data_IF_051924470165
#
_entry.id   IF_051924470165
#
_cell.length_a   1.000
_cell.length_b   1.000
_cell.length_c   1.000
_cell.angle_alpha   90.00
_cell.angle_beta   90.00
_cell.angle_gamma   90.00
#
_symmetry.space_group_name_H-M   'P 1'
#
loop_
_entity.id
_entity.type
_entity.pdbx_description
1 polymer ?
#
# COMPACT_ATOMS: atom_id res chain seq x y z
N UNK A 1 17.61 25.41 -13.76
CA UNK A 1 16.13 24.65 -14.47
C UNK A 1 15.41 24.02 -13.18
N UNK A 2 14.11 24.41 -12.37
CA UNK A 2 13.42 23.34 -11.33
C UNK A 2 12.83 22.68 -12.54
N UNK A 3 12.98 20.87 -12.84
CA UNK A 3 11.96 20.52 -13.00
C UNK A 3 11.27 19.67 -11.66
N UNK A 4 10.22 20.77 -11.57
CA UNK A 4 9.10 20.20 -10.76
C UNK A 4 8.53 19.07 -11.60
N UNK A 5 9.01 18.02 -11.30
CA UNK A 5 8.01 16.44 -11.54
C UNK A 5 7.20 16.40 -11.03
N UNK A 6 6.39 17.37 -10.74
CA UNK A 6 4.90 17.16 -10.02
C UNK A 6 3.66 16.22 -11.48
N UNK A 7 4.14 14.83 -11.44
CA UNK A 7 3.13 14.35 -11.75
C UNK A 7 1.93 14.82 -11.68
N UNK A 8 0.75 14.13 -12.35
CA UNK A 8 -0.31 14.89 -12.71
C UNK A 8 -1.35 14.42 -11.08
N UNK A 9 -2.18 15.18 -10.40
CA UNK A 9 -2.23 14.81 -9.52
C UNK A 9 -3.84 14.67 -9.50
N UNK A 10 -4.35 13.50 -10.72
CA UNK A 10 -4.67 13.38 -11.04
C UNK A 10 -5.22 11.32 -11.43
N UNK A 11 -3.88 11.05 -10.75
CA UNK A 11 -3.64 9.27 -10.95
C UNK A 11 -4.93 9.37 -9.34
N UNK A 12 -6.07 9.14 -10.45
CA UNK A 12 -6.84 7.73 -9.35
C UNK A 12 -6.82 6.54 -8.98
N UNK A 13 -5.65 6.86 -7.97
CA UNK A 13 -5.51 5.56 -7.65
C UNK A 13 -6.17 4.08 -7.18
N UNK A 14 -7.54 4.91 -6.78
CA UNK A 14 -8.26 3.98 -6.10
C UNK A 14 -9.18 3.37 -7.39
N UNK A 15 -9.59 4.39 -8.27
CA UNK A 15 -9.97 4.06 -9.54
C UNK A 15 -9.12 3.14 -10.82
N UNK A 16 -7.60 2.67 -10.34
CA UNK A 16 -6.59 1.64 -10.91
C UNK A 16 -7.77 -0.14 -10.48
N UNK A 17 -8.41 0.29 -8.83
CA UNK A 17 -9.13 -0.88 -8.64
C UNK A 17 -10.68 -0.70 -8.22
N UNK A 18 -10.60 -0.23 -9.46
CA UNK A 18 -12.35 0.21 -9.90
C UNK A 18 -13.31 -1.23 -9.96
N UNK A 19 -14.21 -1.58 -9.06
CA UNK A 19 -14.63 -2.90 -8.85
C UNK A 19 -16.02 -2.92 -9.76
N UNK A 20 -16.23 -1.98 -10.90
CA UNK A 20 -16.80 -1.90 -11.90
C UNK A 20 -16.66 -2.27 -13.10
N UNK A 21 -15.13 -2.94 -13.01
CA UNK A 21 -14.63 -3.08 -14.30
C UNK A 21 -13.74 -4.33 -13.51
N UNK A 22 -14.01 -5.44 -14.53
CA UNK A 22 -13.59 -6.90 -14.12
C UNK A 22 -11.85 -6.85 -13.93
N UNK A 23 -11.63 -6.02 -15.06
CA UNK A 23 -9.69 -5.54 -14.86
C UNK A 23 -9.42 -5.17 -13.66
N UNK A 24 -10.34 -4.03 -12.77
CA UNK A 24 -10.18 -3.75 -11.99
C UNK A 24 -9.75 -4.53 -10.30
N UNK A 25 -11.02 -5.26 -10.45
CA UNK A 25 -11.15 -6.66 -9.13
C UNK A 25 -10.11 -7.44 -9.56
N UNK A 26 -10.08 -8.14 -10.87
CA UNK A 26 -8.81 -9.03 -10.93
C UNK A 26 -7.23 -8.45 -10.64
N UNK A 27 -7.34 -6.90 -10.48
CA UNK A 27 -5.91 -7.03 -10.02
C UNK A 27 -6.12 -6.25 -8.09
N UNK A 28 -7.39 -5.72 -8.21
CA UNK A 28 -7.55 -6.03 -6.29
C UNK A 28 -7.03 -7.63 -5.78
N UNK A 29 -7.76 -8.35 -6.23
CA UNK A 29 -7.59 -9.46 -6.03
C UNK A 29 -6.05 -10.11 -6.26
N UNK A 30 -5.58 -9.68 -7.24
CA UNK A 30 -4.19 -10.13 -7.45
C UNK A 30 -3.17 -9.84 -6.08
N UNK A 31 -3.51 -8.56 -5.89
CA UNK A 31 -2.62 -7.77 -4.93
C UNK A 31 -2.73 -8.48 -3.52
N UNK A 32 -4.77 -8.49 -3.18
CA UNK A 32 -4.89 -8.90 -1.71
C UNK A 32 -4.03 -10.44 -1.90
N UNK A 33 -4.08 -11.57 -2.55
CA UNK A 33 -3.56 -12.53 -2.69
C UNK A 33 -1.90 -12.41 -2.27
N UNK A 34 -1.61 -11.69 -3.06
CA UNK A 34 0.00 -11.42 -2.82
C UNK A 34 0.59 -11.12 -1.66
N UNK A 35 -0.05 -9.99 -1.13
CA UNK A 35 0.32 -9.63 0.22
C UNK A 35 -0.19 -10.85 1.23
N UNK A 36 -1.27 -11.22 0.95
CA UNK A 36 -1.40 -12.58 2.44
C UNK A 36 -0.86 -13.82 2.22
N UNK A 37 -0.17 -13.87 1.13
CA UNK A 37 0.76 -15.54 1.23
C UNK A 37 2.41 -14.39 1.34
N UNK A 38 2.81 -12.98 1.38
CA UNK A 38 3.85 -12.32 2.00
C UNK A 38 3.70 -12.43 3.42
N UNK A 39 2.83 -11.99 4.22
CA UNK A 39 1.91 -11.48 5.78
C UNK A 39 2.26 -13.50 6.17
N UNK A 40 1.22 -14.51 5.59
CA UNK A 40 1.13 -15.58 6.39
C UNK A 40 2.65 -16.23 6.73
N UNK A 41 3.72 -15.94 6.37
CA UNK A 41 4.76 -16.61 6.33
C UNK A 41 5.52 -15.56 8.05
N UNK A 42 5.09 -14.32 8.04
CA UNK A 42 5.21 -13.57 9.26
C UNK A 42 4.84 -14.21 10.48
N UNK A 43 4.92 -15.20 11.75
CA UNK A 43 4.21 -15.55 12.28
C UNK A 43 4.46 -14.50 13.35
N UNK A 44 3.10 -13.53 14.00
CA UNK A 44 2.71 -13.58 15.44
C UNK A 44 1.41 -11.98 15.22
N UNK A 45 0.40 -12.78 15.21
CA UNK A 45 -0.83 -11.61 15.32
C UNK A 45 -1.51 -10.74 14.68
N UNK A 46 -2.71 -11.58 14.43
CA UNK A 46 -3.54 -10.69 13.83
C UNK A 46 -3.48 -8.85 13.25
N UNK A 47 -3.74 -7.88 14.71
CA UNK A 47 -2.89 -7.13 14.30
C UNK A 47 -1.65 -6.46 13.76
N UNK A 48 -0.90 -7.53 13.60
CA UNK A 48 0.44 -6.74 12.93
C UNK A 48 0.30 -7.39 11.66
N UNK A 49 -0.07 -8.12 10.84
CA UNK A 49 -0.88 -8.70 10.14
C UNK A 49 -1.58 -7.26 8.97
N UNK A 50 -3.12 -7.27 9.58
CA UNK A 50 -3.79 -5.56 9.00
C UNK A 50 -2.82 -4.18 9.37
N UNK A 51 -1.86 -4.30 9.90
CA UNK A 51 -0.69 -3.67 9.72
C UNK A 51 0.03 -3.26 8.63
N UNK A 52 0.28 -4.09 8.45
CA UNK A 52 1.60 -4.20 7.17
C UNK A 52 0.83 -4.56 6.11
N UNK A 53 -0.34 -5.01 5.71
CA UNK A 53 -1.50 -4.73 4.65
C UNK A 53 -1.99 -3.43 4.44
N UNK A 54 -2.27 -2.51 5.41
CA UNK A 54 -2.27 -1.37 5.40
C UNK A 54 -0.91 -0.82 4.75
N UNK A 55 0.35 -0.68 5.23
CA UNK A 55 2.07 -0.09 5.05
C UNK A 55 1.75 -0.80 3.31
N UNK A 56 1.47 -1.58 2.89
CA UNK A 56 1.61 -2.05 1.87
C UNK A 56 0.79 -1.10 0.54
N UNK A 57 -0.29 -1.31 1.01
CA UNK A 57 -1.26 -0.24 0.18
C UNK A 57 -0.83 1.34 0.08
N UNK A 58 -0.20 1.55 1.02
CA UNK A 58 0.52 3.10 0.78
C UNK A 58 1.59 3.35 0.29
N UNK A 59 2.12 2.18 0.50
CA UNK A 59 3.65 2.25 -0.41
C UNK A 59 3.49 1.97 -1.45
N UNK A 60 2.35 1.36 -2.34
CA UNK A 60 2.02 1.59 -3.57
C UNK A 60 1.62 2.85 -3.94
N UNK A 61 0.81 3.15 -3.22
CA UNK A 61 -0.18 4.36 -3.24
C UNK A 61 1.40 5.59 -3.79
N UNK A 62 1.95 6.11 -2.79
CA UNK A 62 3.24 6.54 -2.66
C UNK A 62 4.17 5.91 -4.35
N UNK A 63 4.51 5.28 -4.47
CA UNK A 63 5.36 4.91 -5.74
C UNK A 63 4.65 5.27 -7.00
N UNK A 64 3.08 4.77 -6.57
CA UNK A 64 2.31 6.17 -7.98
C UNK A 64 2.35 7.44 -7.95
N UNK A 65 2.18 7.85 -6.84
CA UNK A 65 2.05 9.20 -6.75
C UNK A 65 3.38 9.97 -6.69
N UNK A 66 4.36 9.54 -6.69
CA UNK A 66 5.96 10.23 -7.13
C UNK A 66 6.59 9.42 -8.72
N UNK A 67 6.03 8.33 -9.04
CA UNK A 67 5.98 7.96 -10.35
C UNK A 67 7.44 6.90 -10.45
N UNK A 68 7.31 6.88 -9.11
CA UNK A 68 8.60 5.57 -8.71
C UNK A 68 8.05 4.08 -10.14
N UNK A 69 7.12 4.04 -9.65
CA UNK A 69 6.35 2.34 -10.95
C UNK A 69 6.78 2.76 -12.27
N UNK A 70 7.00 4.13 -12.98
CA UNK A 70 7.35 4.42 -14.29
C UNK A 70 8.87 4.39 -14.23
N UNK A 71 9.24 4.60 -13.45
CA UNK A 71 11.09 4.16 -13.39
C UNK A 71 11.54 3.00 -12.90
N UNK A 72 10.67 2.28 -12.23
CA UNK A 72 11.39 0.70 -11.49
C UNK A 72 9.75 -0.36 -11.39
N UNK A 73 9.51 -0.65 -12.41
CA UNK A 73 7.90 -0.94 -12.59
C UNK A 73 7.85 -2.11 -11.25
N UNK A 74 8.55 -2.51 -11.01
CA UNK A 74 9.11 -3.79 -9.95
C UNK A 74 9.49 -3.11 -8.27
N UNK A 75 9.32 -1.83 -7.95
CA UNK A 75 9.45 -1.38 -7.12
C UNK A 75 8.20 -1.74 -6.12
N UNK A 76 8.74 -2.41 -4.99
CA UNK A 76 7.76 -3.34 -3.90
C UNK A 76 7.41 -2.18 -2.97
N UNK A 77 6.29 -1.63 -2.63
CA UNK A 77 5.59 -1.16 -1.46
C UNK A 77 6.62 -0.61 -0.10
N UNK A 78 7.31 -1.61 0.66
CA UNK A 78 8.05 -1.29 1.45
C UNK A 78 9.28 -0.55 0.61
N UNK A 79 10.36 -0.84 -0.54
CA UNK A 79 11.13 0.32 -0.87
C UNK A 79 10.80 1.53 -1.57
N UNK A 80 9.39 1.77 -1.81
CA UNK A 80 8.44 3.12 -2.25
C UNK A 80 8.39 3.82 -0.81
N UNK A 81 8.03 2.68 0.74
CA UNK A 81 8.19 3.68 1.66
C UNK A 81 9.66 4.23 2.41
N UNK A 82 10.11 3.11 2.02
CA UNK A 82 12.11 3.32 2.67
C UNK A 82 12.41 4.61 2.19
N UNK A 83 12.16 4.49 0.76
CA UNK A 83 12.70 5.89 -0.12
C UNK A 83 12.01 6.93 0.26
N UNK A 84 10.83 6.81 0.15
CA UNK A 84 10.16 8.01 0.93
C UNK A 84 9.98 8.99 2.04
N UNK A 85 10.77 7.84 3.10
CA UNK A 85 11.24 8.22 4.49
C UNK A 85 12.86 8.79 4.56
N UNK A 86 13.44 8.13 3.27
CA UNK A 86 15.16 8.56 3.29
C UNK A 86 14.64 9.85 2.38
N UNK A 87 13.85 10.21 1.68
CA UNK A 87 14.06 11.46 0.71
C UNK A 87 13.24 12.89 1.62
N UNK A 88 12.35 11.96 2.20
CA UNK A 88 11.00 13.35 3.42
C UNK A 88 12.01 14.14 4.56
N UNK A 89 12.66 13.13 4.92
CA UNK A 89 13.21 13.20 6.69
C UNK A 89 14.88 12.99 6.50
N UNK A 90 15.09 13.11 5.50
CA UNK A 90 17.03 13.05 4.86
C UNK A 90 17.53 11.94 5.83
N UNK A 91 16.73 10.83 5.77
CA UNK A 91 17.51 9.84 6.56
C UNK A 91 18.18 9.18 6.41
N UNK A 92 19.26 8.15 7.41
CA UNK A 92 19.86 7.06 6.24
C UNK A 92 19.33 5.80 6.37
N UNK A 93 19.77 5.31 5.31
CA UNK A 93 19.19 4.42 4.56
C UNK A 93 19.27 3.38 5.92
N UNK A 94 20.01 2.94 6.67
CA UNK A 94 20.68 1.75 7.85
C UNK A 94 19.69 2.55 8.24
N UNK A 95 19.08 3.43 9.27
CA UNK A 95 18.35 3.79 9.91
C UNK A 95 16.79 3.53 9.45
N UNK A 96 16.72 3.84 8.38
CA UNK A 96 15.69 3.50 7.85
C UNK A 96 14.59 1.84 7.95
N UNK A 97 15.91 1.14 6.95
CA UNK A 97 15.84 -0.55 7.17
C UNK A 97 15.52 -1.04 8.83
N UNK A 98 16.19 0.25 9.82
CA UNK A 98 15.92 -0.70 11.01
C UNK A 98 15.07 -0.37 12.19
N UNK A 99 13.90 0.12 10.53
CA UNK A 99 12.59 0.88 11.75
C UNK A 99 11.45 -0.42 11.67
N UNK A 100 11.11 -0.76 12.62
CA UNK A 100 9.75 -1.42 12.91
C UNK A 100 8.51 -1.24 12.15
N UNK A 101 7.44 -1.78 12.23
CA UNK A 101 6.17 -1.21 11.50
C UNK A 101 5.29 -0.84 12.30
N UNK A 102 5.74 -0.35 13.28
CA UNK A 102 5.02 0.88 14.63
C UNK A 102 5.80 1.81 14.22
N UNK A 103 6.72 2.14 14.49
CA UNK A 103 8.04 3.09 13.82
C UNK A 103 7.64 3.79 12.21
N UNK A 104 7.48 3.11 11.69
CA UNK A 104 7.08 3.53 9.86
C UNK A 104 5.34 3.70 9.81
N UNK A 105 4.87 3.18 10.69
CA UNK A 105 3.21 3.30 11.23
C UNK A 105 3.08 4.77 11.77
N UNK A 106 3.52 5.34 12.39
CA UNK A 106 3.89 6.65 13.17
C UNK A 106 4.31 7.64 12.36
N UNK A 107 5.28 7.52 11.98
CA UNK A 107 5.80 8.32 10.73
C UNK A 107 5.24 8.56 9.46
N UNK A 108 4.30 7.73 9.20
CA UNK A 108 3.41 7.83 7.74
C UNK A 108 2.27 8.82 7.81
N UNK A 109 1.62 9.14 9.61
CA UNK A 109 0.76 9.84 9.72
C UNK A 109 -0.06 10.34 9.64
N UNK A 110 0.55 11.39 8.38
CA UNK A 110 0.61 11.99 7.88
C UNK A 110 -0.25 12.44 6.51
N UNK A 111 0.48 11.10 5.83
CA UNK A 111 0.29 10.45 4.62
C UNK A 111 -0.96 9.46 4.68
N UNK A 112 -0.80 8.77 5.81
CA UNK A 112 -2.44 7.96 5.85
C UNK A 112 -3.48 9.12 5.73
N UNK A 113 -3.55 10.07 6.39
CA UNK A 113 -4.30 10.90 6.50
C UNK A 113 -4.90 11.57 5.14
N UNK A 114 -3.89 11.64 4.50
CA UNK A 114 -3.94 12.02 2.94
C UNK A 114 -4.73 11.22 2.17
N UNK A 115 -4.01 9.72 1.79
CA UNK A 115 -4.59 8.80 1.59
C UNK A 115 -6.13 8.61 1.92
N UNK A 116 -6.70 8.56 2.99
CA UNK A 116 -7.68 8.24 3.44
C UNK A 116 -8.69 9.60 2.85
N UNK A 117 -8.03 10.65 2.85
CA UNK A 117 -9.15 12.04 2.51
C UNK A 117 -9.05 11.87 0.95
N UNK A 118 -8.63 10.92 -0.02
CA UNK A 118 -9.29 10.63 -1.06
C UNK A 118 -10.19 10.14 -1.68
N UNK A 119 -11.09 10.46 -2.67
CA UNK A 119 -12.20 10.24 -3.07
C UNK A 119 -12.33 8.42 -2.70
N UNK A 120 -13.04 7.50 -2.22
CA UNK A 120 -13.04 6.38 -2.77
C UNK A 120 -12.63 5.87 -1.59
N UNK A 121 -11.34 6.17 -1.07
CA UNK A 121 -10.11 5.70 -0.48
C UNK A 121 -11.36 5.43 1.00
N UNK A 122 -12.39 5.61 1.34
CA UNK A 122 -12.94 4.85 2.76
C UNK A 122 -13.54 3.13 2.51
N UNK A 123 -13.89 3.50 0.79
CA UNK A 123 -14.59 1.95 0.45
C UNK A 123 -13.71 1.27 0.03
N UNK A 124 -12.57 2.10 -0.30
CA UNK A 124 -11.64 0.76 -0.71
C UNK A 124 -10.85 -0.01 0.16
N UNK A 125 -10.35 0.82 1.49
CA UNK A 125 -9.89 0.66 2.84
C UNK A 125 -10.75 -0.22 3.43
N UNK A 126 -11.86 -0.30 3.78
CA UNK A 126 -12.83 -1.22 3.93
C UNK A 126 -13.05 -2.13 3.07
N UNK A 127 -12.64 -2.21 2.11
CA UNK A 127 -12.49 -3.42 1.22
C UNK A 127 -11.33 -4.35 1.38
N UNK A 128 -9.91 -3.30 1.61
CA UNK A 128 -9.07 -4.36 1.61
C UNK A 128 -8.61 -4.81 3.30
N UNK A 129 -9.47 -4.10 4.28
CA UNK A 129 -9.49 -4.62 5.44
C UNK A 129 -10.04 -6.35 5.95
N UNK A 130 -11.48 -5.92 5.38
CA UNK A 130 -12.23 -7.34 5.05
C UNK A 130 -11.79 -8.08 4.56
N UNK A 131 -11.06 -8.38 3.11
CA UNK A 131 -10.88 -9.22 1.89
C UNK A 131 -9.62 -10.39 2.77
N UNK A 132 -8.43 -9.49 3.32
CA UNK A 132 -8.02 -10.63 4.33
C UNK A 132 -8.67 -11.96 5.20
N UNK A 133 -9.59 -11.04 6.04
CA UNK A 133 -10.76 -11.95 6.94
C UNK A 133 -11.45 -12.64 5.75
N UNK A 134 -11.75 -12.59 5.03
CA UNK A 134 -12.83 -13.54 3.73
C UNK A 134 -11.76 -14.37 3.22
N UNK A 135 -10.59 -14.28 3.43
CA UNK A 135 -9.56 -15.04 3.20
C UNK A 135 -8.80 -16.17 3.54
N UNK A 136 -9.00 -15.92 5.13
CA UNK A 136 -9.12 -16.78 6.02
C UNK A 136 -10.40 -17.72 6.99
N UNK A 137 -11.20 -17.55 6.46
CA UNK A 137 -12.45 -17.70 6.26
C UNK A 137 -12.15 -19.41 5.44
N UNK A 138 -12.29 -20.82 5.88
CA UNK A 138 -12.04 -22.08 5.36
C UNK A 138 -13.18 -22.44 4.75
N UNK A 139 -14.48 -21.98 4.85
CA UNK A 139 -16.01 -22.10 4.21
C UNK A 139 -16.08 -21.77 3.18
N UNK A 140 -15.29 -20.85 2.69
CA UNK A 140 -15.47 -20.02 1.02
C UNK A 140 -15.25 -21.03 -0.03
N UNK A 141 -16.31 -21.08 -0.33
CA UNK A 141 -16.41 -22.33 -1.98
C UNK A 141 -16.07 -21.23 -2.72
N UNK A 142 -14.79 -21.27 -3.61
CA UNK A 142 -14.64 -20.83 -4.94
C UNK A 142 -15.48 -21.18 -5.48
N UNK A 143 -16.91 -20.13 -5.73
CA UNK A 143 -17.52 -20.12 -7.25
C UNK A 143 -17.02 -19.15 -8.03
#
# INVERSE_FOLDING_TARGET
>A
MNTNYQLPSDIDYIGIFDNNTDTGEARFDLYVKTFRSMTMKMTEESNSRQSLFRLQWLGDWLAEMYGWKMLNPDITPLNAIHSYLILRDNLPAAQVAGMTTEQIHLALTEEWGTFKARRGAKDFLRRVEKRPDSLDDPFREIH
#
